data_IF_051502937037
#
_entry.id   IF_051502937037
#
_cell.length_a   1.000
_cell.length_b   1.000
_cell.length_c   1.000
_cell.angle_alpha   90.00
_cell.angle_beta   90.00
_cell.angle_gamma   90.00
#
_symmetry.space_group_name_H-M   'P 1'
#
loop_
_entity.id
_entity.type
_entity.pdbx_description
1 polymer ?
#
# COMPACT_ATOMS: atom_id res chain seq x y z
N UNK A 1 2.46 57.74 -2.25
CA UNK A 1 3.07 56.48 -0.80
C UNK A 1 3.24 55.31 -1.77
N UNK A 2 4.14 54.59 -1.79
CA UNK A 2 3.99 53.43 -2.75
C UNK A 2 2.61 52.70 -2.16
N UNK A 3 2.64 51.58 -3.07
CA UNK A 3 1.15 50.58 -2.96
C UNK A 3 2.12 49.36 -2.11
N UNK A 4 1.52 48.56 -1.63
CA UNK A 4 0.92 47.25 -1.57
C UNK A 4 0.63 46.85 -2.55
N UNK A 5 1.75 45.66 -3.17
CA UNK A 5 1.30 44.73 -4.39
C UNK A 5 1.19 43.47 -3.52
N UNK A 6 -0.57 43.77 -4.10
CA UNK A 6 -0.79 41.97 -4.25
C UNK A 6 -0.92 41.06 -5.58
N UNK A 7 -0.07 40.15 -5.43
CA UNK A 7 0.02 39.08 -6.82
C UNK A 7 -1.05 38.18 -6.87
N UNK A 8 -2.12 37.64 -7.67
CA UNK A 8 -3.00 37.39 -7.66
C UNK A 8 -4.10 37.52 -7.48
N UNK A 9 -5.31 37.58 -8.37
CA UNK A 9 -7.00 37.91 -7.83
C UNK A 9 -7.57 37.02 -7.38
N UNK A 10 -6.82 35.69 -7.12
CA UNK A 10 -8.08 34.48 -6.10
C UNK A 10 -8.44 34.82 -5.47
N UNK A 11 -9.14 33.86 -4.45
CA UNK A 11 -9.97 34.00 -3.40
C UNK A 11 -8.59 34.46 -1.99
N UNK A 12 -7.75 34.79 -1.85
CA UNK A 12 -6.55 34.74 -0.65
C UNK A 12 -6.15 36.27 -1.08
N UNK A 13 -5.76 36.46 -2.91
CA UNK A 13 -5.50 37.84 -3.02
C UNK A 13 -6.36 38.67 -3.25
N UNK A 14 -8.10 38.37 -3.15
CA UNK A 14 -9.12 39.68 -3.31
C UNK A 14 -9.15 39.77 -1.53
N UNK A 15 -9.19 38.79 -0.47
CA UNK A 15 -9.18 38.80 0.95
C UNK A 15 -7.81 39.62 1.45
N UNK A 16 -6.75 39.55 0.39
CA UNK A 16 -5.76 40.15 1.26
C UNK A 16 -5.53 41.87 0.38
N UNK A 17 -6.00 41.80 -0.52
CA UNK A 17 -6.03 43.30 -1.41
C UNK A 17 -7.47 44.38 -0.15
N UNK A 18 -8.23 43.78 -0.26
CA UNK A 18 -9.75 44.26 0.52
C UNK A 18 -8.92 44.33 2.23
N UNK A 19 -8.36 43.76 2.73
CA UNK A 19 -8.21 43.75 4.17
C UNK A 19 -6.98 44.98 4.20
N UNK A 20 -5.93 45.02 3.49
CA UNK A 20 -5.06 46.67 3.34
C UNK A 20 -5.83 47.15 2.63
N UNK A 21 -6.43 47.36 1.99
CA UNK A 21 -7.39 48.66 1.57
C UNK A 21 -8.12 49.69 2.82
N UNK A 22 -8.95 48.41 3.79
CA UNK A 22 -9.59 48.56 5.07
C UNK A 22 -8.68 49.16 5.81
N UNK A 23 -7.48 48.79 5.80
CA UNK A 23 -6.86 49.90 6.48
C UNK A 23 -5.69 51.27 6.33
N UNK A 24 -6.53 51.67 4.90
CA UNK A 24 -6.26 52.83 4.61
C UNK A 24 -4.57 52.47 3.90
N UNK A 25 -4.44 51.92 3.26
CA UNK A 25 -2.89 51.98 2.55
C UNK A 25 -3.99 51.51 0.66
N UNK A 26 -2.42 52.53 0.67
CA UNK A 26 -2.70 52.07 -1.01
C UNK A 26 -2.33 50.54 -1.65
N UNK A 27 -3.36 50.15 -2.17
CA UNK A 27 -3.26 48.61 -2.80
C UNK A 27 -3.37 48.66 -4.36
N UNK A 28 -2.47 48.04 -5.15
CA UNK A 28 -2.77 47.06 -6.32
C UNK A 28 -2.33 45.59 -6.19
N UNK A 29 -3.98 45.05 -6.81
CA UNK A 29 -3.97 44.33 -7.19
C UNK A 29 -3.71 43.56 -8.19
N UNK A 30 -2.50 43.12 -8.60
CA UNK A 30 -2.39 42.15 -10.30
C UNK A 30 -2.98 41.18 -10.45
N UNK A 31 -3.16 40.63 -11.63
CA UNK A 31 -3.57 39.51 -11.60
C UNK A 31 -3.66 39.18 -13.40
N UNK A 32 -2.92 37.99 -14.13
CA UNK A 32 -2.48 38.06 -15.06
C UNK A 32 -4.06 37.22 -15.97
N UNK A 33 -5.21 37.10 -15.37
CA UNK A 33 -6.58 36.65 -16.32
C UNK A 33 -7.02 38.40 -16.22
N UNK A 34 -7.65 37.95 -17.30
CA UNK A 34 -8.39 39.11 -17.41
C UNK A 34 -9.77 39.55 -16.38
N UNK A 35 -9.98 39.19 -15.87
CA UNK A 35 -11.38 38.76 -14.74
C UNK A 35 -11.17 38.91 -13.56
N UNK A 36 -9.57 37.99 -13.26
CA UNK A 36 -9.98 37.15 -11.73
C UNK A 36 -10.69 36.52 -11.59
N UNK A 37 -10.50 35.48 -9.93
CA UNK A 37 -10.98 34.84 -9.30
C UNK A 37 -11.84 33.38 -10.57
N UNK A 38 -10.89 33.08 -11.43
CA UNK A 38 -11.47 32.36 -12.55
C UNK A 38 -11.54 30.59 -11.31
N UNK A 39 -10.71 30.25 -10.70
CA UNK A 39 -10.99 29.07 -9.98
C UNK A 39 -11.87 29.26 -9.21
N UNK A 40 -12.89 30.56 -8.00
CA UNK A 40 -14.23 30.40 -7.73
C UNK A 40 -15.01 30.24 -8.34
N UNK A 41 -14.56 30.57 -9.98
CA UNK A 41 -15.87 30.40 -10.97
C UNK A 41 -16.04 28.85 -11.09
N UNK A 42 -15.40 28.02 -11.21
CA UNK A 42 -15.39 26.64 -11.20
C UNK A 42 -15.53 25.62 -10.19
N UNK A 43 -15.34 26.36 -8.96
CA UNK A 43 -15.74 25.55 -7.42
C UNK A 43 -16.91 24.73 -7.82
N UNK A 44 -17.02 24.11 -6.84
CA UNK A 44 -18.20 23.42 -6.39
C UNK A 44 -18.90 23.36 -7.74
N UNK A 45 -18.73 22.69 -8.76
CA UNK A 45 -19.22 22.64 -9.98
C UNK A 45 -19.86 23.79 -10.28
N UNK A 46 -19.58 25.22 -10.27
CA UNK A 46 -20.32 26.43 -10.32
C UNK A 46 -20.94 26.92 -9.50
N UNK A 47 -21.18 26.20 -8.42
CA UNK A 47 -22.10 26.83 -7.34
C UNK A 47 -21.26 27.51 -6.53
N UNK A 48 -20.08 27.27 -6.13
CA UNK A 48 -18.89 27.64 -5.36
C UNK A 48 -19.46 27.16 -3.77
N UNK A 49 -18.36 25.96 -3.30
CA UNK A 49 -18.56 25.20 -2.30
C UNK A 49 -17.66 26.44 -1.49
N UNK A 50 -18.59 27.44 -0.22
CA UNK A 50 -17.65 28.73 -0.06
C UNK A 50 -16.92 28.26 1.35
N UNK A 51 -17.24 27.78 1.89
CA UNK A 51 -17.21 27.64 3.83
C UNK A 51 -17.64 26.39 4.18
N UNK A 52 -17.10 25.19 4.98
CA UNK A 52 -17.43 23.64 5.67
C UNK A 52 -18.67 24.93 6.86
N UNK A 53 -19.63 23.96 7.20
CA UNK A 53 -20.74 23.77 8.49
C UNK A 53 -20.16 23.84 9.72
N UNK A 54 -18.68 23.79 9.64
CA UNK A 54 -17.79 23.73 10.94
C UNK A 54 -15.96 23.81 10.86
N UNK A 55 -15.49 24.15 11.51
CA UNK A 55 -14.15 24.55 11.17
C UNK A 55 -13.67 22.81 11.61
N UNK A 56 -12.32 22.44 10.47
CA UNK A 56 -12.23 20.93 10.79
C UNK A 56 -10.40 21.25 10.25
N UNK A 57 -9.91 22.12 11.39
CA UNK A 57 -8.03 21.51 11.13
C UNK A 57 -7.76 20.40 11.00
N UNK A 58 -8.20 19.39 11.13
CA UNK A 58 -7.59 17.83 10.91
C UNK A 58 -8.27 17.52 9.33
N UNK A 59 -8.66 18.03 8.51
CA UNK A 59 -8.92 17.81 7.33
C UNK A 59 -7.62 18.41 6.40
N UNK A 60 -6.87 19.41 6.78
CA UNK A 60 -5.68 20.02 6.37
C UNK A 60 -4.62 19.00 5.99
N UNK A 61 -3.73 19.13 5.32
CA UNK A 61 -2.58 18.50 5.21
C UNK A 61 -1.51 19.59 5.29
N UNK A 62 -0.55 19.16 6.12
CA UNK A 62 0.36 20.36 6.04
C UNK A 62 1.62 19.42 6.22
N UNK A 63 3.24 19.74 6.04
CA UNK A 63 4.19 19.49 6.38
C UNK A 63 4.85 20.59 7.80
N UNK A 64 3.70 21.43 7.94
CA UNK A 64 4.55 22.73 8.81
C UNK A 64 3.80 22.40 10.22
N UNK A 65 3.98 22.72 11.14
CA UNK A 65 3.48 22.67 12.90
C UNK A 65 1.88 22.88 12.74
N UNK A 66 0.96 21.37 12.95
CA UNK A 66 -0.37 21.85 13.12
C UNK A 66 -0.74 23.26 14.25
N UNK A 67 0.28 23.54 14.87
CA UNK A 67 0.00 25.06 16.23
C UNK A 67 -0.10 25.81 15.16
N UNK A 68 0.78 26.12 14.19
CA UNK A 68 0.65 27.16 12.58
C UNK A 68 -0.11 26.96 12.55
N UNK A 69 -0.91 26.33 11.56
CA UNK A 69 -1.90 26.09 10.96
C UNK A 69 -3.23 26.31 11.61
N UNK A 70 -3.38 26.07 13.27
CA UNK A 70 -4.42 26.17 14.06
C UNK A 70 -4.76 27.63 14.12
N UNK A 71 -3.54 28.80 14.47
CA UNK A 71 -3.09 29.65 14.76
C UNK A 71 -3.65 30.74 13.59
N UNK A 72 -3.15 29.97 12.09
CA UNK A 72 -3.71 30.86 10.75
C UNK A 72 -5.58 30.70 11.16
N UNK A 73 -5.91 29.63 11.33
CA UNK A 73 -7.40 29.26 10.76
C UNK A 73 -8.38 30.01 12.30
N UNK A 74 -7.41 30.71 13.25
CA UNK A 74 -8.28 31.32 14.09
C UNK A 74 -8.06 32.67 14.39
N UNK A 75 -7.19 33.37 13.37
CA UNK A 75 -6.85 34.54 12.76
C UNK A 75 -7.86 34.80 12.13
N UNK A 76 -8.86 34.24 11.79
CA UNK A 76 -10.65 34.99 10.84
C UNK A 76 -10.98 33.52 11.10
N UNK A 77 -11.99 33.60 12.11
CA UNK A 77 -12.43 32.70 12.95
C UNK A 77 -14.15 32.36 11.80
N UNK A 78 -14.55 30.75 11.47
CA UNK A 78 -15.30 30.18 10.33
C UNK A 78 -16.72 31.32 10.63
N UNK A 79 -17.14 31.80 11.73
CA UNK A 79 -18.47 32.80 12.09
C UNK A 79 -18.20 34.00 11.49
N UNK A 80 -17.01 34.55 11.63
CA UNK A 80 -16.96 35.59 11.19
C UNK A 80 -16.39 35.88 9.51
N UNK A 81 -16.16 35.22 9.29
CA UNK A 81 -16.16 34.09 7.51
C UNK A 81 -17.19 34.02 7.22
N UNK A 82 -18.20 34.01 7.55
CA UNK A 82 -19.42 33.50 7.25
C UNK A 82 -20.45 34.56 7.69
N UNK A 83 -20.06 35.83 8.43
CA UNK A 83 -20.94 37.08 8.72
C UNK A 83 -20.18 37.78 7.76
N UNK A 84 -18.86 37.75 7.06
CA UNK A 84 -18.21 38.60 6.19
C UNK A 84 -19.48 38.57 4.61
N UNK A 85 -19.76 37.05 4.25
CA UNK A 85 -20.30 36.72 3.11
C UNK A 85 -21.77 37.03 3.28
N UNK A 86 -22.19 37.44 4.27
CA UNK A 86 -23.74 37.23 4.74
C UNK A 86 -24.13 38.66 4.62
N UNK A 87 -23.29 39.49 5.51
CA UNK A 87 -23.53 40.94 6.15
C UNK A 87 -22.59 41.64 5.29
N UNK A 88 -21.44 41.55 4.93
CA UNK A 88 -20.61 42.57 4.02
C UNK A 88 -20.50 42.51 2.28
N UNK A 89 -21.06 40.90 2.22
CA UNK A 89 -20.93 40.59 0.27
C UNK A 89 -22.71 40.71 0.38
N UNK A 90 -23.24 40.37 0.99
CA UNK A 90 -24.86 40.55 1.03
C UNK A 90 -25.27 39.24 0.27
N UNK A 91 -24.63 37.86 0.45
CA UNK A 91 -24.57 36.70 0.38
C UNK A 91 -24.84 35.87 0.93
N UNK A 92 -26.87 35.19 1.31
CA UNK A 92 -26.80 34.68 1.74
C UNK A 92 -26.45 33.03 1.56
N UNK A 93 -26.29 32.34 2.90
CA UNK A 93 -25.25 31.37 2.64
C UNK A 93 -26.22 30.22 3.00
N UNK A 94 -26.62 28.87 1.95
CA UNK A 94 -27.37 27.39 2.14
C UNK A 94 -26.43 26.40 2.56
N UNK A 95 -26.93 25.58 3.57
CA UNK A 95 -26.16 24.33 4.40
C UNK A 95 -26.58 23.21 3.12
N UNK A 96 -25.88 22.43 2.76
CA UNK A 96 -26.16 21.17 2.19
C UNK A 96 -25.81 20.04 3.06
N UNK A 97 -26.67 19.49 4.07
CA UNK A 97 -26.49 18.74 5.53
C UNK A 97 -25.49 17.47 4.54
N UNK A 98 -26.45 16.84 3.69
CA UNK A 98 -25.21 15.58 3.76
C UNK A 98 -23.94 15.82 3.24
N UNK A 99 -23.43 16.85 2.94
CA UNK A 99 -22.08 16.95 2.67
C UNK A 99 -21.25 17.96 3.85
N UNK A 100 -22.36 18.82 4.78
CA UNK A 100 -21.56 19.67 5.86
C UNK A 100 -20.70 20.77 4.99
N UNK A 101 -21.38 21.24 3.62
CA UNK A 101 -20.71 22.29 3.01
C UNK A 101 -21.96 23.76 2.79
N UNK A 102 -21.14 24.79 2.67
CA UNK A 102 -21.76 25.78 2.69
C UNK A 102 -21.70 26.46 0.63
N UNK A 103 -23.21 26.33 0.50
CA UNK A 103 -23.09 27.19 -0.49
C UNK A 103 -23.58 28.60 -0.79
N UNK A 104 -23.50 29.71 -1.96
CA UNK A 104 -24.39 30.49 -1.80
C UNK A 104 -26.01 30.37 -2.41
N UNK A 105 -26.68 30.56 -1.45
CA UNK A 105 -28.01 30.51 -2.00
C UNK A 105 -29.06 30.28 -3.44
N UNK A 106 -27.97 31.29 -3.79
CA UNK A 106 -28.24 31.29 -5.46
C UNK A 106 -27.50 30.18 -6.31
N UNK A 107 -26.54 29.39 -5.75
CA UNK A 107 -25.86 28.15 -6.49
C UNK A 107 -24.86 28.74 -7.47
N UNK A 108 -24.64 29.99 -7.67
CA UNK A 108 -23.63 30.74 -8.82
C UNK A 108 -22.29 31.24 -8.22
N UNK A 109 -21.64 30.88 -8.45
CA UNK A 109 -20.42 30.58 -8.00
C UNK A 109 -19.89 32.13 -8.58
N UNK A 110 -20.31 32.76 -9.79
CA UNK A 110 -20.36 34.42 -10.73
C UNK A 110 -20.49 35.28 -9.16
N UNK A 111 -21.69 34.95 -8.17
CA UNK A 111 -22.31 36.12 -7.56
C UNK A 111 -21.08 36.27 -6.00
N UNK A 112 -20.53 35.18 -6.26
CA UNK A 112 -19.58 34.94 -4.73
C UNK A 112 -18.11 35.72 -5.51
N UNK A 113 -17.71 35.53 -6.93
CA UNK A 113 -16.49 35.92 -7.21
C UNK A 113 -17.12 37.28 -7.59
N UNK A 114 -17.65 38.09 -8.04
CA UNK A 114 -18.13 39.43 -8.54
C UNK A 114 -18.44 40.03 -7.01
N UNK A 115 -18.95 39.57 -5.89
CA UNK A 115 -19.08 40.61 -4.96
C UNK A 115 -17.94 40.83 -4.39
N UNK A 116 -17.28 39.84 -4.13
CA UNK A 116 -15.53 40.20 -3.55
C UNK A 116 -14.46 40.90 -4.85
N UNK A 117 -15.12 41.19 -5.88
CA UNK A 117 -14.27 42.24 -6.90
C UNK A 117 -14.48 43.04 -6.52
N UNK A 118 -16.30 43.56 -6.47
CA UNK A 118 -16.57 44.76 -6.22
C UNK A 118 -15.93 45.19 -5.14
N UNK A 119 -16.43 44.15 -3.63
CA UNK A 119 -16.05 44.76 -2.74
C UNK A 119 -14.26 45.45 -2.30
N UNK A 120 -13.14 44.62 -3.12
CA UNK A 120 -12.42 45.24 -3.43
C UNK A 120 -12.12 46.68 -3.94
N UNK A 121 -12.90 46.72 -4.94
CA UNK A 121 -12.86 48.25 -5.85
C UNK A 121 -13.11 48.87 -4.95
N UNK A 122 -14.86 49.01 -3.84
CA UNK A 122 -14.84 49.78 -3.21
C UNK A 122 -14.14 49.60 -2.11
N UNK A 123 -13.25 49.68 -2.00
CA UNK A 123 -12.55 49.53 -0.52
C UNK A 123 -11.11 50.09 -1.10
N UNK A 124 -11.29 50.74 -2.29
CA UNK A 124 -10.01 51.44 -3.24
C UNK A 124 -8.86 50.83 -3.50
N UNK A 125 -8.76 49.65 -3.68
CA UNK A 125 -7.75 49.07 -4.38
C UNK A 125 -7.85 48.96 -5.57
N UNK A 126 -6.64 49.14 -6.52
CA UNK A 126 -6.54 49.46 -7.79
C UNK A 126 -6.10 47.76 -8.27
N UNK A 127 -6.98 47.67 -9.40
CA UNK A 127 -7.23 46.26 -10.04
C UNK A 127 -6.32 46.22 -11.44
N UNK A 128 -5.59 45.62 -11.35
CA UNK A 128 -4.66 45.38 -13.17
C UNK A 128 -4.55 44.27 -13.18
N UNK A 129 -5.62 44.14 -13.90
CA UNK A 129 -5.69 42.73 -14.69
C UNK A 129 -5.04 42.32 -16.05
N UNK A 130 -5.26 41.59 -16.75
CA UNK A 130 -4.21 41.02 -17.57
C UNK A 130 -2.83 41.72 -17.43
N UNK A 131 -2.11 41.39 -16.55
CA UNK A 131 -0.96 41.79 -15.86
C UNK A 131 -0.58 40.42 -15.08
N UNK A 132 0.81 40.39 -15.84
CA UNK A 132 1.42 39.26 -15.62
C UNK A 132 3.36 39.51 -14.95
N UNK A 133 2.94 39.08 -13.12
CA UNK A 133 4.13 39.35 -12.57
C UNK A 133 5.47 38.39 -13.02
N UNK A 134 6.49 38.84 -13.57
CA UNK A 134 7.66 37.96 -13.66
C UNK A 134 8.76 37.19 -12.78
N UNK A 135 8.98 38.35 -11.57
CA UNK A 135 10.17 38.70 -11.28
C UNK A 135 9.69 39.20 -9.64
N UNK A 136 10.58 39.26 -8.34
CA UNK A 136 10.26 40.39 -7.74
C UNK A 136 11.75 40.41 -7.37
N UNK A 137 12.32 41.54 -6.95
CA UNK A 137 13.32 42.02 -6.29
C UNK A 137 13.23 42.23 -4.96
N UNK A 138 14.27 42.02 -3.93
CA UNK A 138 13.96 42.68 -2.48
C UNK A 138 14.82 43.92 -2.52
N UNK A 139 14.12 44.50 -1.19
CA UNK A 139 14.74 45.91 -1.55
C UNK A 139 16.06 45.74 -0.66
N UNK A 140 17.09 46.80 -1.29
CA UNK A 140 18.54 46.65 -1.32
C UNK A 140 18.76 46.77 0.69
N UNK A 141 17.98 47.75 1.13
CA UNK A 141 18.46 47.98 2.67
C UNK A 141 16.48 47.82 3.29
N UNK A 142 16.43 48.18 4.77
CA UNK A 142 15.01 48.25 5.06
C UNK A 142 13.96 49.15 4.90
N UNK A 143 14.96 50.18 4.36
CA UNK A 143 14.27 51.75 3.80
C UNK A 143 13.61 51.42 2.36
N UNK A 144 13.80 50.58 1.54
CA UNK A 144 13.85 50.21 0.22
C UNK A 144 12.89 49.75 -0.62
N UNK A 145 11.98 50.08 -1.61
CA UNK A 145 10.67 49.38 -1.89
C UNK A 145 11.13 47.99 -2.87
N UNK A 146 10.54 47.17 -2.72
CA UNK A 146 10.25 46.14 -3.72
C UNK A 146 10.52 46.49 -4.70
N UNK A 147 10.59 45.66 -6.17
CA UNK A 147 10.73 46.11 -7.34
C UNK A 147 10.00 44.66 -7.77
N UNK A 148 8.63 44.96 -8.21
CA UNK A 148 7.52 43.89 -8.90
C UNK A 148 7.85 44.48 -10.20
N UNK A 149 8.23 42.88 -11.17
CA UNK A 149 9.08 42.67 -12.54
C UNK A 149 7.63 42.29 -13.32
N UNK A 150 7.25 43.35 -14.32
CA UNK A 150 5.82 43.02 -14.94
C UNK A 150 6.30 42.47 -16.53
N UNK A 151 5.66 41.85 -16.96
CA UNK A 151 5.37 41.44 -18.23
C UNK A 151 5.33 42.06 -19.36
N UNK A 152 6.19 43.01 -19.98
CA UNK A 152 5.99 44.04 -21.26
C UNK A 152 5.43 44.89 -20.70
N UNK A 153 6.01 45.60 -19.35
CA UNK A 153 5.51 46.94 -18.78
C UNK A 153 6.76 47.50 -18.11
N UNK A 154 7.31 48.08 -17.78
CA UNK A 154 8.11 49.30 -16.56
C UNK A 154 7.54 48.44 -15.24
N UNK A 155 8.68 47.90 -14.21
CA UNK A 155 8.40 47.64 -12.91
C UNK A 155 7.47 48.49 -12.29
N UNK A 156 6.77 47.72 -11.04
CA UNK A 156 5.88 48.04 -9.92
C UNK A 156 7.28 48.82 -8.75
N UNK A 157 7.25 49.37 -8.26
CA UNK A 157 7.74 49.72 -7.30
C UNK A 157 6.71 49.99 -5.83
N UNK A 158 7.18 49.16 -4.96
CA UNK A 158 5.83 48.44 -3.81
C UNK A 158 6.88 48.55 -1.88
N UNK A 159 5.88 49.07 -1.18
CA UNK A 159 6.08 49.25 -0.46
C UNK A 159 6.26 47.73 0.69
N UNK A 160 5.52 46.85 0.31
CA UNK A 160 5.31 45.66 0.59
C UNK A 160 4.13 44.61 -0.47
N UNK A 161 4.91 43.06 -0.52
CA UNK A 161 4.51 41.99 -1.80
C UNK A 161 3.70 41.18 -0.89
N UNK A 162 2.69 40.40 -1.65
CA UNK A 162 1.47 39.75 -0.96
C UNK A 162 1.83 38.55 -2.19
N UNK A 163 1.69 37.28 -2.37
CA UNK A 163 2.24 36.35 -3.00
C UNK A 163 0.77 35.76 -2.74
N UNK A 164 -0.14 35.39 -3.89
CA UNK A 164 -1.22 35.13 -3.63
C UNK A 164 -2.04 34.22 -4.88
N UNK A 165 -0.55 33.93 -5.57
CA UNK A 165 -1.04 33.51 -7.57
C UNK A 165 -1.29 31.49 -7.14
N UNK A 166 -1.80 31.35 -6.10
CA UNK A 166 -2.12 29.23 -5.81
C UNK A 166 -1.21 28.92 -6.20
N UNK A 167 -1.88 27.69 -6.75
CA UNK A 167 -0.83 26.50 -7.13
C UNK A 167 -0.90 26.12 -8.31
N UNK A 168 -0.58 25.07 -8.73
CA UNK A 168 -0.52 24.42 -10.18
C UNK A 168 -1.62 23.37 -10.64
N UNK A 169 -2.82 23.13 -9.87
CA UNK A 169 -4.02 22.98 -10.85
C UNK A 169 -4.74 23.63 -11.60
N UNK A 170 -5.10 23.23 -12.28
CA UNK A 170 -6.07 24.31 -13.67
C UNK A 170 -5.14 25.03 -14.22
N UNK A 171 -4.18 25.64 -14.76
CA UNK A 171 -3.52 26.25 -15.71
C UNK A 171 -4.20 27.07 -15.72
N UNK A 172 -5.10 27.06 -16.82
CA UNK A 172 -5.93 27.94 -17.61
C UNK A 172 -7.07 28.37 -16.70
N UNK A 173 -6.87 28.51 -15.39
CA UNK A 173 -7.49 29.45 -14.44
C UNK A 173 -6.38 30.84 -13.76
N UNK A 174 -5.35 30.62 -14.18
CA UNK A 174 -3.96 31.64 -13.96
C UNK A 174 -2.94 30.50 -13.18
N UNK A 175 -3.37 29.90 -12.18
CA UNK A 175 -2.69 29.15 -10.97
C UNK A 175 -1.72 28.30 -11.94
N UNK A 176 -0.76 29.00 -12.65
CA UNK A 176 0.36 27.45 -12.89
C UNK A 176 1.99 27.49 -12.62
N UNK A 177 2.37 27.74 -11.19
CA UNK A 177 3.41 27.78 -10.35
C UNK A 177 4.43 28.76 -10.77
N UNK A 178 4.37 29.49 -11.63
CA UNK A 178 5.03 31.09 -11.64
C UNK A 178 5.52 31.57 -10.03
N UNK A 179 4.33 31.75 -9.12
CA UNK A 179 4.61 32.52 -7.79
C UNK A 179 5.78 31.15 -7.21
N UNK A 180 5.46 29.72 -7.40
CA UNK A 180 6.68 29.06 -6.70
C UNK A 180 8.15 29.66 -7.21
N UNK A 181 8.32 29.84 -7.80
CA UNK A 181 9.40 29.63 -8.80
C UNK A 181 9.56 31.41 -8.25
N UNK A 182 8.84 32.18 -8.38
CA UNK A 182 9.28 33.30 -8.16
C UNK A 182 9.73 33.41 -6.31
N UNK A 183 8.99 32.75 -5.53
CA UNK A 183 9.15 32.65 -4.12
C UNK A 183 10.58 31.39 -4.00
N UNK A 184 11.43 30.90 -4.82
CA UNK A 184 12.14 29.95 -4.84
C UNK A 184 13.30 31.05 -5.49
N UNK A 185 12.96 31.41 -6.36
CA UNK A 185 14.52 32.49 -6.53
C UNK A 185 14.36 33.46 -5.63
N UNK A 186 13.55 34.14 -4.98
CA UNK A 186 13.80 34.54 -3.66
C UNK A 186 14.67 33.78 -2.08
N UNK A 187 14.83 32.62 -2.24
CA UNK A 187 15.77 31.85 -1.32
C UNK A 187 14.91 30.81 -1.07
N UNK A 188 13.38 31.09 -0.76
CA UNK A 188 12.42 30.25 -0.29
C UNK A 188 12.98 28.70 -0.62
N UNK A 189 12.80 27.64 0.49
CA UNK A 189 12.60 26.48 0.11
C UNK A 189 11.06 26.60 -0.47
N UNK A 190 11.04 25.40 -1.63
CA UNK A 190 9.57 25.37 -2.21
C UNK A 190 9.46 23.65 -1.66
N UNK A 191 8.40 23.13 -1.04
CA UNK A 191 8.22 21.62 -0.91
C UNK A 191 7.46 20.89 -1.80
N UNK A 192 8.26 19.36 -1.97
CA UNK A 192 7.81 18.78 -3.40
C UNK A 192 5.87 19.33 -3.49
N UNK A 193 5.97 19.56 -4.32
CA UNK A 193 4.23 19.70 -5.01
C UNK A 193 3.85 18.13 -5.34
N UNK A 194 2.57 17.84 -6.01
CA UNK A 194 1.78 16.69 -6.02
C UNK A 194 0.52 16.94 -5.99
N UNK A 195 -0.19 16.17 -7.23
CA UNK A 195 -1.82 16.27 -7.80
C UNK A 195 -1.90 15.72 -6.07
N UNK A 196 -3.18 16.49 -5.89
CA UNK A 196 -4.20 15.82 -4.48
C UNK A 196 -5.71 16.51 -5.07
N UNK A 197 -6.76 15.64 -4.70
CA UNK A 197 -8.01 15.54 -4.93
C UNK A 197 -8.26 15.05 -6.35
N UNK A 198 -7.49 14.02 -6.92
CA UNK A 198 -7.55 13.78 -8.07
C UNK A 198 -8.03 12.68 -7.77
N UNK A 199 -8.92 11.86 -9.53
CA UNK A 199 -9.33 10.71 -9.42
C UNK A 199 -8.03 9.72 -9.73
N UNK A 200 -7.87 8.40 -8.87
CA UNK A 200 -6.84 7.42 -9.02
C UNK A 200 -7.33 6.60 -10.04
N UNK A 201 -5.99 6.36 -11.02
CA UNK A 201 -6.19 5.76 -12.42
C UNK A 201 -5.95 3.79 -11.66
N UNK A 202 -6.35 2.88 -12.40
CA UNK A 202 -6.61 1.54 -11.91
C UNK A 202 -5.53 1.31 -13.70
N UNK A 203 -4.86 0.45 -13.38
CA UNK A 203 -4.06 -0.24 -14.65
C UNK A 203 -3.69 -2.06 -14.27
N UNK A 204 -4.44 -2.95 -14.89
CA UNK A 204 -5.47 -2.76 -16.01
C UNK A 204 -6.88 -2.07 -15.44
N UNK A 205 -7.48 -1.06 -15.99
CA UNK A 205 -8.84 -1.01 -15.26
C UNK A 205 -10.05 -1.55 -14.91
N UNK A 206 -9.85 -2.87 -14.35
CA UNK A 206 -10.81 -4.22 -14.08
C UNK A 206 -12.20 -3.96 -13.78
N UNK A 207 -12.16 -2.71 -13.39
CA UNK A 207 -13.62 -2.03 -12.74
C UNK A 207 -14.51 -1.19 -14.04
N UNK A 208 -13.80 -0.88 -14.78
CA UNK A 208 -14.58 0.03 -16.34
C UNK A 208 -15.65 -0.17 -16.60
N UNK A 209 -16.25 -1.44 -16.62
CA UNK A 209 -17.64 -1.56 -16.66
C UNK A 209 -18.97 -1.29 -16.02
N UNK A 210 -18.48 -0.70 -14.38
CA UNK A 210 -18.75 -0.34 -13.36
C UNK A 210 -19.13 1.15 -13.79
N UNK A 211 -18.17 1.49 -14.58
CA UNK A 211 -18.43 3.14 -14.91
C UNK A 211 -19.91 4.07 -14.46
N UNK A 212 -20.12 5.15 -13.89
CA UNK A 212 -21.38 5.77 -14.07
C UNK A 212 -22.43 5.13 -12.34
N UNK A 213 -21.55 3.97 -12.02
CA UNK A 213 -22.07 3.74 -10.45
C UNK A 213 -21.44 4.24 -9.75
N UNK A 214 -22.58 5.18 -8.50
CA UNK A 214 -21.87 5.80 -7.39
C UNK A 214 -22.93 5.62 -6.14
N UNK A 215 -21.70 5.78 -5.25
CA UNK A 215 -22.57 5.00 -3.92
C UNK A 215 -21.59 5.49 -2.83
N UNK A 216 -22.47 5.58 -1.60
CA UNK A 216 -21.81 5.94 -0.21
C UNK A 216 -20.63 4.32 -0.01
N UNK A 217 -19.49 4.94 0.68
CA UNK A 217 -18.85 3.85 1.19
C UNK A 217 -17.76 4.40 1.91
N UNK A 218 -17.13 3.47 2.89
CA UNK A 218 -16.24 3.84 3.72
C UNK A 218 -14.97 3.54 3.21
N UNK A 219 -13.70 4.22 2.81
CA UNK A 219 -12.52 4.06 2.38
C UNK A 219 -11.38 4.30 3.42
N UNK A 220 -10.69 2.99 3.88
CA UNK A 220 -9.48 3.59 4.61
C UNK A 220 -8.13 2.94 3.56
N UNK A 221 -7.28 3.78 4.53
CA UNK A 221 -5.61 3.50 3.53
C UNK A 221 -4.75 2.53 4.54
N UNK A 222 -5.05 1.20 4.94
CA UNK A 222 -3.86 0.97 6.08
C UNK A 222 -2.86 1.27 6.12
N UNK A 223 -1.59 1.13 7.37
CA UNK A 223 -0.68 1.76 7.09
C UNK A 223 -0.52 3.30 6.93
N UNK A 224 -1.40 3.69 6.41
CA UNK A 224 -1.01 5.33 5.92
C UNK A 224 -0.42 6.15 6.69
N UNK A 225 0.58 7.16 7.22
CA UNK A 225 0.97 8.07 8.55
C UNK A 225 0.68 9.49 8.04
N UNK A 226 -0.47 9.78 8.69
CA UNK A 226 -1.28 9.72 9.83
C UNK A 226 -2.29 8.79 9.11
N UNK A 227 -3.33 8.03 10.31
CA UNK A 227 -3.96 6.92 9.92
C UNK A 227 -5.39 7.92 8.97
N UNK A 228 -5.76 7.48 7.39
CA UNK A 228 -6.70 7.94 7.06
C UNK A 228 -7.70 7.35 6.70
N UNK A 229 -8.95 7.37 7.12
CA UNK A 229 -10.34 7.09 6.95
C UNK A 229 -11.48 7.76 6.28
N UNK A 230 -12.22 7.60 5.48
CA UNK A 230 -12.95 8.58 4.90
C UNK A 230 -14.30 8.16 4.69
N UNK A 231 -15.42 8.51 4.62
CA UNK A 231 -16.79 8.04 3.90
C UNK A 231 -17.60 9.43 3.50
N UNK A 232 -18.11 8.63 2.36
CA UNK A 232 -18.99 9.93 1.01
C UNK A 232 -18.89 9.19 -0.17
N UNK A 233 -18.95 9.64 -1.10
CA UNK A 233 -19.48 8.75 -2.05
C UNK A 233 -18.16 8.62 -3.07
N UNK A 234 -18.25 7.52 -3.72
CA UNK A 234 -17.49 6.81 -4.38
C UNK A 234 -17.96 6.79 -5.82
N UNK A 235 -17.10 6.89 -6.93
CA UNK A 235 -17.90 6.30 -8.72
C UNK A 235 -17.10 5.86 -8.85
N UNK A 236 -17.22 4.95 -9.43
CA UNK A 236 -16.77 4.12 -10.69
C UNK A 236 -16.27 4.91 -11.99
N UNK A 237 -15.13 5.17 -12.63
CA UNK A 237 -14.84 5.39 -13.77
C UNK A 237 -14.27 4.82 -14.80
N UNK A 238 -14.88 4.94 -16.31
CA UNK A 238 -13.66 4.30 -17.33
C UNK A 238 -12.13 3.58 -16.71
N UNK A 239 -11.73 4.85 -16.29
CA UNK A 239 -9.97 4.33 -15.98
C UNK A 239 -9.52 4.20 -14.44
N UNK A 240 -10.74 4.47 -13.47
CA UNK A 240 -10.63 3.83 -12.43
C UNK A 240 -11.48 4.41 -11.19
N UNK A 241 -11.32 5.12 -10.67
CA UNK A 241 -12.19 5.79 -9.35
C UNK A 241 -11.92 6.98 -9.37
N UNK A 242 -13.77 7.44 -8.63
CA UNK A 242 -13.48 9.04 -8.04
C UNK A 242 -14.03 8.88 -7.26
N UNK A 243 -14.84 10.39 -7.13
CA UNK A 243 -15.93 10.90 -5.94
C UNK A 243 -15.20 11.26 -4.50
N UNK A 244 -16.25 11.86 -3.62
CA UNK A 244 -15.43 12.85 -2.72
C UNK A 244 -14.26 11.77 -1.90
N UNK A 245 -14.93 10.46 -1.82
CA UNK A 245 -13.60 9.56 -0.92
C UNK A 245 -12.62 9.18 -1.31
N UNK A 246 -12.23 9.23 -2.98
CA UNK A 246 -11.03 8.85 -3.79
C UNK A 246 -10.45 10.25 -3.53
N UNK A 247 -11.13 11.14 -3.86
CA UNK A 247 -10.57 12.74 -4.08
C UNK A 247 -9.81 12.55 -2.75
N UNK A 248 -10.24 12.52 -1.77
CA UNK A 248 -9.72 12.87 -0.77
C UNK A 248 -8.84 11.83 -0.02
N UNK A 249 -8.76 11.05 -0.90
CA UNK A 249 -7.92 9.65 -0.17
C UNK A 249 -6.60 10.04 -1.34
N UNK A 250 -6.51 10.31 -2.29
CA UNK A 250 -5.46 10.25 -3.51
C UNK A 250 -4.71 11.08 -3.24
N UNK A 251 -4.48 11.93 -1.92
CA UNK A 251 -2.66 12.42 -1.60
C UNK A 251 -2.32 11.36 -1.14
N UNK A 252 -3.15 10.21 -0.47
CA UNK A 252 -1.66 9.08 0.54
C UNK A 252 -1.50 8.50 -0.61
N UNK A 253 -2.25 8.02 -1.84
CA UNK A 253 -1.77 7.23 -2.47
C UNK A 253 -0.41 7.50 -3.89
N UNK A 254 -0.68 9.10 -3.79
CA UNK A 254 0.39 9.95 -4.69
C UNK A 254 1.52 10.02 -3.70
N UNK A 255 0.96 10.07 -2.72
CA UNK A 255 2.47 10.24 -1.67
C UNK A 255 2.92 8.97 -1.61
N UNK A 256 2.29 7.87 -1.20
CA UNK A 256 3.65 7.01 -1.29
C UNK A 256 4.31 6.34 -2.71
N UNK A 257 3.53 6.11 -4.00
CA UNK A 257 3.77 6.06 -5.32
C UNK A 257 5.06 6.79 -5.42
N UNK A 258 5.24 8.68 -4.79
CA UNK A 258 6.29 9.23 -5.25
C UNK A 258 7.08 8.77 -3.71
N UNK A 259 7.18 8.56 -3.09
CA UNK A 259 8.21 7.76 -2.29
C UNK A 259 8.80 6.33 -2.70
N UNK A 260 7.98 5.64 -3.42
CA UNK A 260 8.91 4.45 -4.31
C UNK A 260 7.69 3.25 -3.20
N UNK A 261 7.08 3.47 -2.77
CA UNK A 261 5.75 2.96 -1.51
C UNK A 261 4.49 2.68 -2.85
N UNK A 262 4.19 1.46 -2.52
CA UNK A 262 2.37 1.33 -2.68
C UNK A 262 2.08 1.26 -1.21
N UNK A 263 0.72 2.49 -1.62
CA UNK A 263 -0.45 2.45 -0.63
C UNK A 263 -2.04 1.53 -1.13
N UNK A 264 -2.23 0.60 -0.19
CA UNK A 264 -2.92 -0.12 -0.58
C UNK A 264 -4.71 0.65 0.00
N UNK A 265 -5.43 0.66 -0.44
CA UNK A 265 -7.07 1.46 -0.51
C UNK A 265 -7.87 0.59 -0.35
N UNK A 266 -8.74 0.73 1.19
CA UNK A 266 -9.81 -0.74 0.93
C UNK A 266 -11.08 0.18 1.15
N UNK A 267 -11.87 -0.26 0.28
CA UNK A 267 -13.45 0.22 0.24
C UNK A 267 -14.17 -0.80 0.84
N UNK A 268 -15.11 -0.37 1.99
CA UNK A 268 -16.37 -1.23 2.82
C UNK A 268 -17.68 -0.78 1.72
N UNK A 269 -18.06 -1.23 1.13
CA UNK A 269 -19.18 -1.02 0.36
C UNK A 269 -20.90 -0.95 1.11
N UNK A 270 -20.41 -2.58 2.05
CA UNK A 270 -21.64 -2.68 3.22
C UNK A 270 -21.20 -2.09 4.54
N UNK A 271 -22.02 -1.49 5.32
CA UNK A 271 -21.56 -0.91 6.51
C UNK A 271 -22.34 -1.75 7.32
N UNK A 272 -22.45 -3.37 7.19
CA UNK A 272 -23.09 -4.36 8.15
C UNK A 272 -21.83 -5.33 8.61
N UNK A 273 -21.91 -5.76 9.55
CA UNK A 273 -21.00 -6.49 10.28
C UNK A 273 -21.12 -8.18 10.05
N UNK A 274 -20.43 -8.60 10.40
CA UNK A 274 -20.12 -10.51 9.97
C UNK A 274 -21.78 -11.28 10.57
N UNK A 275 -21.87 -10.94 11.85
CA UNK A 275 -22.75 -11.08 12.58
C UNK A 275 -24.34 -10.93 11.54
N UNK A 276 -24.68 -9.41 11.66
CA UNK A 276 -25.70 -9.41 10.72
C UNK A 276 -25.91 -9.88 9.46
N UNK A 277 -24.70 -10.09 8.63
CA UNK A 277 -24.72 -10.71 7.84
C UNK A 277 -25.11 -12.45 7.71
N UNK A 278 -24.39 -12.86 8.74
CA UNK A 278 -25.04 -14.03 9.36
C UNK A 278 -26.31 -14.00 9.30
N UNK A 279 -26.95 -13.70 10.03
CA UNK A 279 -28.33 -13.00 10.24
C UNK A 279 -29.00 -13.76 9.16
N UNK A 280 -28.59 -12.51 8.02
CA UNK A 280 -29.62 -12.09 6.53
C UNK A 280 -29.17 -13.34 5.85
N UNK A 281 -28.00 -13.84 6.05
CA UNK A 281 -27.81 -15.08 4.70
C UNK A 281 -28.19 -16.23 5.47
N UNK A 282 -28.74 -16.62 6.41
CA UNK A 282 -29.11 -17.70 7.32
C UNK A 282 -30.96 -18.05 7.18
N UNK A 283 -31.20 -16.79 7.29
CA UNK A 283 -32.82 -16.28 7.80
C UNK A 283 -33.61 -15.69 6.85
N UNK A 284 -33.12 -15.24 5.89
CA UNK A 284 -33.97 -14.74 4.32
C UNK A 284 -34.06 -15.48 3.76
N UNK A 285 -34.95 -15.45 2.85
CA UNK A 285 -35.29 -16.48 1.59
C UNK A 285 -35.37 -15.11 0.16
N UNK A 286 -34.06 -16.17 -0.39
CA UNK A 286 -33.50 -15.69 -1.99
C UNK A 286 -31.85 -15.96 -2.33
N UNK A 287 -31.47 -15.55 -3.26
CA UNK A 287 -30.11 -15.64 -3.38
C UNK A 287 -29.39 -14.54 -2.53
N UNK A 288 -27.58 -15.59 -2.31
CA UNK A 288 -27.12 -14.11 -2.32
C UNK A 288 -27.09 -12.80 -2.91
N UNK A 289 -26.74 -12.85 -4.42
CA UNK A 289 -27.18 -11.98 -5.14
C UNK A 289 -28.11 -11.20 -5.05
N UNK A 290 -29.49 -11.20 -4.47
CA UNK A 290 -30.85 -10.85 -4.14
C UNK A 290 -30.64 -10.20 -2.52
N UNK A 291 -29.89 -10.35 -1.83
CA UNK A 291 -29.35 -9.88 -0.70
C UNK A 291 -28.62 -8.59 -0.68
N UNK A 292 -27.77 -9.05 -1.35
CA UNK A 292 -26.02 -8.28 -1.51
C UNK A 292 -26.96 -6.86 -2.29
N UNK A 293 -27.61 -7.04 -3.18
CA UNK A 293 -28.54 -5.99 -4.09
C UNK A 293 -29.23 -5.36 -3.67
N UNK A 294 -29.91 -5.79 -2.01
CA UNK A 294 -30.91 -4.52 -1.31
C UNK A 294 -30.00 -3.87 -0.73
N UNK A 295 -28.68 -3.35 -0.87
CA UNK A 295 -27.61 -2.48 0.07
C UNK A 295 -26.67 -1.75 -1.33
N UNK A 296 -26.58 -2.58 -1.98
CA UNK A 296 -25.56 -1.61 -3.08
C UNK A 296 -26.23 -2.21 -4.78
N UNK A 297 -25.66 -1.14 -5.59
CA UNK A 297 -26.33 -1.39 -6.84
C UNK A 297 -25.85 -2.97 -7.63
N UNK A 298 -27.27 -3.37 -8.59
CA UNK A 298 -27.04 -4.51 -8.45
C UNK A 298 -25.89 -5.13 -9.19
N UNK A 299 -25.18 -4.22 -10.67
CA UNK A 299 -24.16 -4.33 -11.09
C UNK A 299 -23.03 -4.60 -10.37
N UNK A 300 -23.30 -3.76 -9.18
CA UNK A 300 -21.62 -3.97 -8.63
C UNK A 300 -21.62 -5.19 -7.35
N UNK A 301 -23.04 -5.72 -6.98
CA UNK A 301 -23.09 -6.55 -6.60
C UNK A 301 -23.03 -8.00 -7.12
N UNK A 302 -23.43 -7.90 -8.72
CA UNK A 302 -22.94 -9.41 -9.79
C UNK A 302 -21.71 -9.19 -9.43
N UNK A 303 -20.70 -8.29 -9.61
CA UNK A 303 -19.13 -8.30 -10.06
C UNK A 303 -18.38 -8.60 -8.41
N UNK A 304 -18.94 -8.19 -7.54
CA UNK A 304 -18.58 -8.94 -6.20
C UNK A 304 -18.63 -9.86 -5.88
N UNK A 305 -19.70 -10.55 -6.40
CA UNK A 305 -19.75 -12.14 -6.42
C UNK A 305 -19.37 -12.77 -7.54
N UNK A 306 -18.93 -12.16 -8.38
CA UNK A 306 -18.36 -13.17 -9.82
C UNK A 306 -16.37 -12.73 -9.13
N UNK A 307 -16.08 -12.10 -8.69
CA UNK A 307 -14.77 -11.57 -7.96
C UNK A 307 -14.56 -12.77 -7.19
N UNK A 308 -15.69 -12.85 -6.01
CA UNK A 308 -15.39 -14.03 -4.80
C UNK A 308 -15.48 -15.19 -5.07
N UNK A 309 -16.23 -15.66 -6.04
CA UNK A 309 -16.72 -16.92 -6.76
C UNK A 309 -14.84 -17.20 -7.73
N UNK A 310 -14.56 -16.57 -8.13
CA UNK A 310 -13.10 -16.91 -8.81
C UNK A 310 -11.96 -16.89 -7.81
N UNK A 311 -11.69 -16.03 -7.11
CA UNK A 311 -11.11 -16.20 -5.79
C UNK A 311 -11.03 -17.31 -5.12
N UNK A 312 -12.61 -17.90 -4.89
CA UNK A 312 -12.57 -18.95 -4.20
C UNK A 312 -12.21 -20.30 -4.88
N UNK A 313 -12.67 -20.48 -6.00
CA UNK A 313 -12.16 -21.00 -7.27
C UNK A 313 -10.07 -21.66 -7.08
N UNK A 314 -9.95 -20.25 -7.35
CA UNK A 314 -8.60 -20.36 -7.41
C UNK A 314 -7.88 -20.86 -5.65
N UNK A 315 -7.84 -20.44 -4.84
CA UNK A 315 -8.06 -21.26 -3.72
C UNK A 315 -8.06 -22.36 -3.17
N UNK A 316 -9.50 -22.99 -3.84
CA UNK A 316 -9.51 -24.67 -4.09
C UNK A 316 -8.69 -24.80 -4.95
N UNK A 317 -8.27 -24.70 -6.04
CA UNK A 317 -6.98 -25.62 -7.08
C UNK A 317 -5.86 -25.48 -6.07
N UNK A 318 -5.24 -24.23 -5.82
CA UNK A 318 -3.93 -23.77 -5.18
C UNK A 318 -3.91 -25.21 -3.85
N UNK A 319 -5.28 -25.19 -3.29
CA UNK A 319 -5.46 -26.38 -2.31
C UNK A 319 -5.53 -28.20 -2.24
N UNK A 320 -6.00 -28.52 -3.53
CA UNK A 320 -5.82 -29.45 -4.30
C UNK A 320 -4.28 -29.77 -4.98
N UNK A 321 -3.73 -29.00 -5.47
CA UNK A 321 -2.25 -28.82 -6.10
C UNK A 321 -1.08 -29.11 -5.08
N UNK A 322 -1.29 -28.27 -3.42
CA UNK A 322 -0.98 -28.68 -2.29
C UNK A 322 -0.83 -30.07 -2.26
N UNK A 323 -2.36 -30.69 -1.90
CA UNK A 323 -2.62 -31.77 -1.65
C UNK A 323 -1.77 -32.77 -2.26
N UNK A 324 -1.82 -32.58 -3.51
CA UNK A 324 -1.33 -33.66 -4.68
C UNK A 324 0.25 -33.82 -4.72
N UNK A 325 1.17 -32.76 -4.31
CA UNK A 325 2.46 -32.71 -4.23
C UNK A 325 3.03 -33.08 -2.88
N UNK A 326 1.87 -32.97 -1.91
CA UNK A 326 2.04 -33.73 -0.54
C UNK A 326 2.07 -35.22 -0.68
N UNK A 327 1.44 -36.16 -1.66
CA UNK A 327 0.98 -36.91 -1.91
C UNK A 327 2.41 -37.35 -2.43
N UNK A 328 2.25 -37.01 -3.71
CA UNK A 328 3.57 -37.92 -4.14
C UNK A 328 5.08 -37.34 -3.66
N UNK A 329 5.12 -36.60 -2.60
CA UNK A 329 6.58 -36.20 -1.61
C UNK A 329 6.01 -37.35 -0.54
N UNK A 330 5.20 -38.01 0.08
CA UNK A 330 5.08 -39.14 0.75
C UNK A 330 5.22 -40.42 -0.13
N UNK A 331 4.71 -40.49 -1.63
CA UNK A 331 5.32 -41.80 -2.06
C UNK A 331 6.45 -41.81 -2.13
N UNK A 332 7.19 -40.47 -3.14
CA UNK A 332 8.93 -40.74 -2.72
C UNK A 332 9.55 -40.89 -1.91
N UNK A 333 9.21 -40.39 -0.04
CA UNK A 333 9.59 -40.69 0.72
C UNK A 333 9.55 -42.39 1.03
N UNK A 334 8.21 -42.83 1.21
CA UNK A 334 8.23 -43.84 1.32
C UNK A 334 8.73 -45.19 0.59
N UNK A 335 9.05 -45.21 -0.46
CA UNK A 335 9.67 -45.29 -1.36
C UNK A 335 11.19 -45.82 -1.45
N UNK A 336 11.79 -44.72 -1.29
CA UNK A 336 13.47 -43.98 -0.39
C UNK A 336 13.67 -45.13 1.01
N UNK A 337 12.44 -44.57 1.65
CA UNK A 337 12.58 -45.51 3.10
C UNK A 337 12.27 -47.30 2.69
N UNK A 338 11.47 -47.60 1.80
CA UNK A 338 11.51 -49.11 1.46
C UNK A 338 12.40 -49.84 0.75
N UNK A 339 13.13 -48.91 0.08
CA UNK A 339 14.59 -48.91 -0.96
C UNK A 339 15.99 -49.70 0.23
N UNK A 340 15.96 -48.13 0.87
CA UNK A 340 17.10 -48.17 2.59
C UNK A 340 17.04 -49.53 3.26
N UNK A 341 15.38 -49.58 3.35
CA UNK A 341 15.19 -50.81 4.25
C UNK A 341 15.57 -52.25 3.88
N UNK A 342 15.34 -52.38 2.51
CA UNK A 342 15.81 -53.58 1.41
C UNK A 342 17.39 -53.92 1.44
N UNK A 343 17.76 -52.56 1.44
CA UNK A 343 19.11 -52.67 0.87
C UNK A 343 20.05 -52.64 2.69
N UNK A 344 19.25 -52.38 3.75
CA UNK A 344 19.97 -52.51 4.98
C UNK A 344 19.60 -53.96 5.51
N UNK A 345 18.68 -54.62 5.54
CA UNK A 345 18.37 -55.93 5.34
C UNK A 345 19.15 -56.74 4.50
N UNK A 346 19.79 -56.82 3.00
CA UNK A 346 20.18 -57.72 2.77
C UNK A 346 21.68 -57.21 3.03
N UNK A 347 22.10 -56.20 3.79
CA UNK A 347 23.20 -56.15 4.30
C UNK A 347 23.41 -56.47 5.50
N UNK A 348 22.46 -56.80 6.09
CA UNK A 348 22.57 -57.24 7.26
C UNK A 348 22.53 -58.78 7.70
N UNK A 349 21.42 -59.54 6.40
CA UNK A 349 21.77 -60.86 5.97
C UNK A 349 23.24 -61.65 5.40
N UNK A 350 23.90 -60.61 4.67
CA UNK A 350 25.02 -60.59 4.21
C UNK A 350 26.10 -60.65 5.19
N UNK A 351 26.34 -59.88 6.24
CA UNK A 351 27.01 -59.80 7.67
C UNK A 351 26.51 -61.00 8.28
N UNK A 352 25.46 -61.01 8.59
CA UNK A 352 25.32 -62.34 9.41
C UNK A 352 25.85 -63.89 8.96
N UNK A 353 25.86 -63.93 7.21
CA UNK A 353 26.60 -65.14 6.55
C UNK A 353 27.66 -64.82 6.73
N UNK A 354 28.38 -63.91 6.88
CA UNK A 354 29.64 -63.79 7.04
C UNK A 354 30.47 -64.46 8.20
N UNK A 355 29.57 -63.53 9.40
CA UNK A 355 30.37 -64.18 10.94
C UNK A 355 29.37 -65.25 10.99
N UNK A 356 28.15 -66.32 10.62
CA UNK A 356 28.09 -67.89 10.75
C UNK A 356 29.26 -68.30 9.74
N UNK A 357 29.65 -68.24 8.63
CA UNK A 357 31.17 -68.76 7.92
C UNK A 357 32.02 -68.61 8.45
N UNK A 358 33.08 -67.44 9.35
CA UNK A 358 33.72 -66.64 10.23
C UNK A 358 33.71 -68.12 11.38
N UNK A 359 32.52 -68.25 11.86
CA UNK A 359 32.49 -68.47 13.63
C UNK A 359 32.68 -70.42 13.06
N UNK A 360 32.01 -70.57 11.92
CA UNK A 360 31.74 -72.35 11.59
C UNK A 360 33.06 -72.73 11.73
N UNK A 361 34.07 -71.63 10.72
CA UNK A 361 35.87 -71.68 10.54
C UNK A 361 36.70 -72.26 11.52
N UNK A 362 35.97 -71.78 12.63
CA UNK A 362 36.52 -70.99 14.10
C UNK A 362 36.55 -72.64 14.90
N UNK A 363 34.91 -72.99 15.07
CA UNK A 363 34.62 -73.97 15.24
C UNK A 363 34.66 -75.39 14.84
N UNK A 364 35.18 -75.84 13.28
CA UNK A 364 36.05 -76.84 12.57
C UNK A 364 36.96 -76.65 13.33
N UNK A 365 37.91 -75.15 13.41
CA UNK A 365 39.49 -75.41 13.61
C UNK A 365 39.65 -75.87 15.23
N UNK A 366 38.32 -75.75 16.31
CA UNK A 366 38.57 -76.20 17.23
C UNK A 366 38.59 -77.33 17.30
N UNK A 367 37.73 -77.92 16.69
CA UNK A 367 37.34 -79.80 16.58
C UNK A 367 38.62 -80.41 16.20
N UNK A 368 39.30 -79.61 15.13
CA UNK A 368 40.03 -80.35 14.31
C UNK A 368 41.41 -80.60 15.73
N UNK A 369 41.77 -79.37 16.31
CA UNK A 369 42.55 -78.99 17.12
C UNK A 369 42.09 -80.46 18.42
N UNK A 370 41.22 -80.24 19.34
CA UNK A 370 40.97 -81.19 19.98
C UNK A 370 40.87 -82.71 19.53
N UNK A 371 40.69 -83.02 18.59
CA UNK A 371 40.55 -84.52 17.96
C UNK A 371 42.53 -84.57 17.75
N UNK A 372 43.20 -83.31 17.40
CA UNK A 372 44.61 -83.85 17.30
C UNK A 372 45.39 -84.28 18.98
N UNK A 373 44.50 -83.89 19.88
CA UNK A 373 45.12 -83.34 21.16
C UNK A 373 44.26 -85.21 21.86
N UNK A 374 43.40 -85.92 21.31
CA UNK A 374 43.16 -86.54 21.85
C UNK A 374 44.09 -87.68 21.20
N UNK A 375 43.80 -87.74 20.02
CA UNK A 375 44.61 -88.88 19.44
C UNK A 375 46.16 -89.36 19.89
N UNK A 376 46.80 -87.83 20.07
CA UNK A 376 48.15 -87.64 20.16
C UNK A 376 47.81 -88.70 22.27
N UNK A 377 46.81 -88.45 22.78
CA UNK A 377 46.61 -88.64 24.55
C UNK A 377 46.91 -89.81 23.84
N UNK A 378 45.39 -90.46 23.34
CA UNK A 378 45.26 -91.84 23.30
C UNK A 378 46.40 -92.62 23.16
N UNK A 379 46.92 -92.28 21.65
CA UNK A 379 48.19 -93.36 21.42
C UNK A 379 48.99 -93.07 22.33
N UNK A 380 49.87 -92.30 23.07
CA UNK A 380 50.51 -92.19 24.17
C UNK A 380 50.12 -92.85 25.60
N UNK A 381 49.21 -93.30 25.75
CA UNK A 381 48.08 -94.12 26.54
C UNK A 381 48.27 -95.65 25.95
N UNK A 382 48.20 -95.70 25.22
CA UNK A 382 48.13 -97.46 24.46
C UNK A 382 49.70 -97.69 23.90
N UNK A 383 50.59 -96.80 23.49
CA UNK A 383 51.73 -97.00 23.50
C UNK A 383 52.81 -97.01 25.13
N UNK A 384 52.46 -96.72 26.13
CA UNK A 384 52.93 -96.12 27.17
C UNK A 384 54.07 -95.58 26.60
N UNK A 385 54.08 -94.55 25.98
CA UNK A 385 56.11 -93.66 25.76
C UNK A 385 55.17 -92.52 25.05
N UNK A 386 56.25 -91.79 25.11
CA UNK A 386 55.93 -90.19 24.74
C UNK A 386 56.38 -89.93 23.54
N UNK A 387 55.38 -89.51 22.15
CA UNK A 387 55.64 -89.52 20.97
C UNK A 387 56.72 -88.37 20.67
N UNK A 388 57.25 -88.59 19.52
CA UNK A 388 58.41 -87.40 19.14
C UNK A 388 57.22 -86.16 18.66
N UNK A 389 57.76 -84.50 18.20
CA UNK A 389 57.01 -83.84 17.65
C UNK A 389 56.86 -84.38 16.31
N UNK A 390 57.66 -85.16 15.71
CA UNK A 390 57.73 -85.57 13.94
C UNK A 390 56.51 -86.99 13.78
N UNK A 391 56.36 -87.74 14.71
CA UNK A 391 55.42 -88.84 15.11
C UNK A 391 53.84 -88.31 15.24
N UNK A 392 53.94 -87.42 16.09
CA UNK A 392 52.85 -86.39 16.65
C UNK A 392 51.92 -85.92 15.58
N UNK A 393 52.81 -85.19 14.52
CA UNK A 393 52.57 -84.72 13.47
C UNK A 393 51.93 -85.73 12.29
N UNK A 394 52.34 -86.59 11.82
CA UNK A 394 52.11 -88.10 11.16
C UNK A 394 50.88 -88.51 11.49
N UNK A 395 50.83 -88.89 12.84
CA UNK A 395 49.53 -89.53 13.67
C UNK A 395 47.98 -88.04 13.15
N UNK A 396 48.41 -87.19 13.77
CA UNK A 396 47.51 -85.87 14.05
C UNK A 396 46.99 -85.92 12.13
N UNK A 397 47.89 -85.63 11.59
CA UNK A 397 47.15 -85.54 9.89
C UNK A 397 46.67 -86.96 9.45
N UNK A 398 47.22 -88.46 9.66
CA UNK A 398 46.33 -89.60 9.23
C UNK A 398 44.57 -89.62 10.00
N UNK A 399 44.65 -89.06 11.04
CA UNK A 399 43.12 -89.42 11.77
C UNK A 399 42.52 -88.06 11.52
N UNK A 400 43.38 -86.45 11.00
CA UNK A 400 42.21 -86.27 10.77
C UNK A 400 42.18 -86.13 8.69
N UNK A 401 42.81 -86.78 8.29
CA UNK A 401 42.52 -87.41 6.81
C UNK A 401 41.45 -88.30 6.64
N UNK A 402 40.76 -89.06 7.79
CA UNK A 402 40.01 -90.03 8.28
C UNK A 402 38.53 -89.34 8.08
N UNK A 403 38.46 -88.08 8.56
CA UNK A 403 37.63 -87.05 9.20
C UNK A 403 37.04 -86.28 8.04
N UNK A 404 36.17 -86.51 7.12
CA UNK A 404 35.30 -85.69 6.27
C UNK A 404 34.90 -84.56 7.06
N UNK A 405 35.52 -83.35 7.63
CA UNK A 405 35.60 -81.46 7.77
C UNK A 405 34.72 -81.00 7.04
N UNK A 406 34.91 -81.48 5.72
CA UNK A 406 34.29 -80.90 4.17
C UNK A 406 32.44 -80.35 4.59
N UNK A 407 32.15 -81.93 5.08
CA UNK A 407 30.47 -81.99 5.06
C UNK A 407 29.81 -80.95 6.09
N UNK A 408 31.13 -80.73 7.70
CA UNK A 408 30.69 -79.58 8.64
C UNK A 408 30.71 -78.35 7.79
N UNK A 409 31.59 -78.18 7.25
CA UNK A 409 31.99 -76.56 6.38
C UNK A 409 30.62 -75.89 5.38
N UNK A 410 29.95 -77.28 5.42
CA UNK A 410 28.91 -76.01 4.75
C UNK A 410 28.76 -76.34 3.27
N UNK A 411 30.24 -76.46 2.55
CA UNK A 411 30.71 -76.60 1.40
C UNK A 411 30.56 -78.28 0.88
N UNK A 412 29.27 -78.53 0.74
CA UNK A 412 29.00 -79.06 -0.71
C UNK A 412 27.44 -79.29 -0.40
N UNK A 413 26.29 -79.21 -0.86
CA UNK A 413 25.20 -79.36 -2.13
C UNK A 413 24.42 -78.08 -2.31
N UNK A 414 24.84 -77.85 -3.42
CA UNK A 414 24.19 -76.71 -4.15
C UNK A 414 23.88 -78.19 -5.84
N UNK A 415 22.53 -78.20 -5.44
CA UNK A 415 22.28 -78.77 -6.80
C UNK A 415 20.51 -77.99 -7.11
#
# INVERSE_FOLDING_TARGET
>A
MRPVAVVGAGAAGLMAALAAAREGRSVVLLERTPDGGRKILISGGGRCNILPSRAQPGRYVTDSSPNALKRMLRAWPLDEQRAFFERELDLRLELEPETGKLFPETHRARDVRDGLVARVREAGARLWMGTSVTGLVPPADDAGPWTVELAGAPPLEAAAVVIATGGLSVPATGSDGTGLEIVRALGHRIRPTYPALTPLLADPPVHAHLAGISLDVTLRAPGARPRFDTRGGFLFTHRGYSGPTVLDASHVAIRSALAGERQELTVRWIERDFEAWDRVLVEDAGSVLSKVAREIPNRLAERLLEEQRAELARAREQSQQVILEGRQAAERLRDELLTRTRAEQEELIARARRDIEQGTRRAIQEIRNEVADLTIMATEKVTRKSLTDDDQRRLVDEALSELDFASLAGEDRRN
#
